data_IF_160673528822
#
_entry.id   IF_160673528822
#
_cell.length_a   1.000
_cell.length_b   1.000
_cell.length_c   1.000
_cell.angle_alpha   90.00
_cell.angle_beta   90.00
_cell.angle_gamma   90.00
#
_symmetry.space_group_name_H-M   'P 1'
#
loop_
_entity.id
_entity.type
_entity.pdbx_description
1 polymer ?
#
# COMPACT_ATOMS: atom_id res chain seq x y z
N UNK A 1 10.34 5.09 13.13
CA UNK A 1 9.08 4.66 12.63
C UNK A 1 8.61 4.70 11.08
N UNK A 2 8.06 3.17 10.60
CA UNK A 2 7.37 3.50 9.15
C UNK A 2 6.14 2.45 9.36
N UNK A 3 5.42 2.72 8.47
CA UNK A 3 4.01 2.00 8.45
C UNK A 3 3.92 1.25 7.54
N UNK A 4 3.42 -0.03 7.63
CA UNK A 4 3.22 -1.22 6.85
C UNK A 4 1.79 -1.86 6.93
N UNK A 5 0.84 -2.09 6.06
CA UNK A 5 -0.16 -2.97 5.82
C UNK A 5 0.43 -4.49 4.43
N UNK A 6 -0.34 -5.33 5.47
CA UNK A 6 -0.86 -6.23 4.74
C UNK A 6 -1.89 -6.44 3.57
N UNK A 7 -1.58 -6.78 2.53
CA UNK A 7 -2.61 -6.98 1.17
C UNK A 7 -2.34 -8.50 1.04
N UNK A 8 -3.55 -8.16 0.00
CA UNK A 8 -4.19 -9.58 -1.04
C UNK A 8 -4.43 -9.08 -2.55
N UNK A 9 -3.87 -10.34 -3.11
CA UNK A 9 -4.07 -9.46 -4.85
C UNK A 9 -5.43 -10.44 -4.88
N UNK A 10 -6.81 -10.22 -5.50
CA UNK A 10 -7.27 -10.44 -5.89
C UNK A 10 -7.19 -12.05 -6.69
N UNK A 11 -7.90 -12.82 -6.69
CA UNK A 11 -7.61 -14.44 -6.86
C UNK A 11 -6.00 -15.38 -6.42
N UNK A 12 -5.65 -14.22 -5.61
CA UNK A 12 -4.48 -14.99 -4.85
C UNK A 12 -4.62 -14.76 -3.14
N UNK A 13 -4.37 -16.07 -2.92
CA UNK A 13 -4.48 -16.50 -1.51
C UNK A 13 -3.07 -15.72 -0.94
N UNK A 14 -2.10 -15.62 -1.33
CA UNK A 14 -0.88 -15.16 -0.66
C UNK A 14 -1.09 -13.10 -0.21
N UNK A 15 -0.69 -13.41 1.47
CA UNK A 15 -0.48 -11.96 0.99
C UNK A 15 0.98 -11.46 1.29
N UNK A 16 0.79 -9.86 0.48
CA UNK A 16 2.25 -9.35 0.96
C UNK A 16 1.81 -8.32 1.58
N UNK A 17 3.37 -7.81 2.29
CA UNK A 17 3.70 -6.66 2.73
C UNK A 17 3.86 -5.38 2.06
N UNK A 18 3.17 -4.47 2.13
CA UNK A 18 3.40 -3.20 1.55
C UNK A 18 3.69 -1.80 2.94
N UNK A 19 4.41 -0.48 2.07
CA UNK A 19 4.61 0.32 3.18
C UNK A 19 3.60 0.98 2.50
N UNK A 20 3.57 1.96 3.70
CA UNK A 20 2.14 3.11 3.74
C UNK A 20 2.69 4.56 3.50
N UNK A 21 2.67 5.17 2.68
CA UNK A 21 3.52 6.57 2.81
C UNK A 21 3.06 7.12 4.44
N UNK A 22 4.07 7.49 4.76
CA UNK A 22 3.85 8.76 6.35
C UNK A 22 3.19 9.10 6.39
N UNK A 23 2.44 9.57 7.12
CA UNK A 23 1.58 10.65 7.95
C UNK A 23 -0.15 9.59 7.07
N UNK A 24 0.01 8.60 6.65
CA UNK A 24 -1.89 7.85 6.39
C UNK A 24 -1.67 6.49 7.59
N UNK A 25 -3.20 6.09 7.42
CA UNK A 25 -3.33 4.79 7.56
C UNK A 25 -3.95 4.35 6.97
N UNK A 26 -3.88 3.18 7.14
CA UNK A 26 -5.24 2.14 6.32
C UNK A 26 -6.21 1.09 7.06
N UNK A 27 -7.35 0.47 6.88
CA UNK A 27 -7.98 -0.06 7.42
C UNK A 27 -8.23 -1.32 6.78
N UNK A 28 -8.47 -2.31 7.02
CA UNK A 28 -8.79 -3.97 6.61
C UNK A 28 -10.00 -3.27 6.11
N UNK A 29 -9.97 -4.37 4.76
CA UNK A 29 -11.13 -4.07 4.30
C UNK A 29 -11.00 -2.81 3.06
N UNK A 30 -10.09 -2.48 3.14
CA UNK A 30 -9.95 -1.57 1.93
C UNK A 30 -9.67 -1.81 0.82
N UNK A 31 -9.77 -1.54 -0.31
CA UNK A 31 -9.33 -1.64 -1.76
C UNK A 31 -8.22 -0.44 -1.86
N UNK A 32 -7.11 -0.86 -2.54
CA UNK A 32 -5.73 -0.21 -3.07
C UNK A 32 -4.94 -0.42 -3.95
N UNK A 33 -4.93 0.49 -4.48
CA UNK A 33 -3.54 0.52 -5.65
C UNK A 33 -2.23 0.32 -5.12
N UNK A 34 -1.26 -0.74 -5.57
CA UNK A 34 -0.19 -1.32 -4.97
C UNK A 34 0.83 -0.54 -5.94
N UNK A 35 2.20 -0.60 -6.19
CA UNK A 35 3.35 -0.49 -6.87
C UNK A 35 3.77 -2.15 -6.72
N UNK A 36 4.18 -2.72 -8.09
CA UNK A 36 4.39 -4.03 -7.79
C UNK A 36 5.65 -3.91 -9.02
N UNK A 37 6.36 -4.89 -9.00
CA UNK A 37 7.13 -5.37 -10.22
C UNK A 37 6.79 -5.32 -11.50
N UNK A 38 4.92 -6.15 -12.00
CA UNK A 38 4.81 -5.90 -12.67
C UNK A 38 3.93 -4.36 -12.86
N UNK A 39 4.02 -3.21 -12.30
CA UNK A 39 3.62 -2.36 -12.06
C UNK A 39 2.20 -1.70 -11.17
N UNK A 40 1.38 -0.99 -11.62
CA UNK A 40 0.34 -0.44 -10.60
C UNK A 40 -0.31 -1.98 -10.39
N UNK A 41 -1.22 -2.25 -9.42
CA UNK A 41 -2.32 -3.49 -9.24
C UNK A 41 -2.98 -3.44 -8.03
N UNK A 42 -4.39 -3.37 -7.99
CA UNK A 42 -5.52 -3.40 -7.75
C UNK A 42 -5.15 -4.94 -6.15
N UNK A 43 -5.81 -4.59 -5.10
CA UNK A 43 -5.79 -5.22 -4.02
C UNK A 43 -6.27 -4.91 -2.95
N UNK A 44 -6.40 -5.80 -1.73
CA UNK A 44 -7.41 -5.78 -0.57
C UNK A 44 -6.61 -5.69 0.65
N UNK A 45 -6.79 -4.25 1.53
CA UNK A 45 -6.46 -4.96 2.49
C UNK A 45 -6.99 -5.90 3.46
N UNK A 46 -5.80 -6.62 3.87
CA UNK A 46 -6.06 -7.61 5.04
C UNK A 46 -6.20 -7.82 6.72
N UNK A 47 -5.89 -6.60 7.00
CA UNK A 47 -5.93 -5.91 8.21
C UNK A 47 -5.41 -4.59 8.37
N UNK A 48 -5.70 -4.16 9.74
CA UNK A 48 -5.24 -2.63 10.07
C UNK A 48 -3.58 -2.24 9.05
N UNK A 49 -2.98 -0.97 8.93
CA UNK A 49 -1.71 -0.57 8.99
C UNK A 49 -1.56 -0.10 10.43
N UNK A 50 -0.26 -0.85 10.45
CA UNK A 50 0.63 -0.82 12.03
C UNK A 50 1.73 -0.15 11.44
N UNK A 51 2.66 0.50 12.43
CA UNK A 51 3.62 1.14 12.95
C UNK A 51 4.99 0.29 13.27
N UNK A 52 5.94 -0.14 12.44
CA UNK A 52 7.08 -0.74 12.81
C UNK A 52 8.32 -0.36 12.59
N UNK A 53 8.96 -0.18 13.66
CA UNK A 53 11.12 0.40 13.55
C UNK A 53 11.18 0.49 12.11
N UNK A 54 11.36 -0.44 11.42
CA UNK A 54 12.01 0.11 10.25
C UNK A 54 11.60 -1.39 9.37
N UNK A 55 12.69 -1.24 7.77
CA UNK A 55 12.13 -2.51 6.56
C UNK A 55 12.50 -3.68 7.29
N UNK A 56 13.73 -3.72 7.88
CA UNK A 56 14.40 -4.76 8.44
C UNK A 56 13.89 -5.32 9.55
N UNK A 57 13.03 -4.57 10.46
CA UNK A 57 11.93 -5.41 11.37
C UNK A 57 10.76 -5.93 10.54
N UNK A 58 10.44 -5.64 9.44
CA UNK A 58 9.63 -6.13 8.88
C UNK A 58 10.01 -7.82 8.12
N UNK A 59 11.36 -8.24 7.64
CA UNK A 59 11.76 -9.39 7.65
C UNK A 59 11.63 -9.81 8.60
N UNK A 60 11.68 -9.93 9.84
CA UNK A 60 12.52 -10.01 10.79
C UNK A 60 10.58 -10.75 11.62
N UNK A 61 9.95 -9.88 11.39
CA UNK A 61 8.23 -9.92 12.07
C UNK A 61 7.93 -10.87 10.93
N UNK A 62 7.93 -10.77 9.63
CA UNK A 62 7.23 -11.43 8.56
C UNK A 62 7.60 -12.13 8.08
N UNK A 63 7.44 -13.63 7.33
CA UNK A 63 7.90 -14.57 6.48
C UNK A 63 8.10 -14.37 5.10
N UNK A 64 8.81 -13.99 4.17
CA UNK A 64 8.80 -13.67 3.10
C UNK A 64 9.06 -12.47 2.37
N UNK A 65 8.79 -11.81 3.15
CA UNK A 65 9.34 -9.83 2.82
C UNK A 65 10.62 -9.50 2.56
N UNK A 66 10.26 -9.14 0.86
CA UNK A 66 11.88 -8.37 1.00
C UNK A 66 11.68 -6.87 0.51
N UNK A 67 12.77 -6.60 1.22
CA UNK A 67 13.28 -5.18 0.80
C UNK A 67 14.05 -5.14 -0.04
N UNK A 68 13.89 -3.59 -0.31
CA UNK A 68 13.01 -2.53 0.23
C UNK A 68 11.34 -2.79 -0.06
N UNK A 69 10.33 -2.38 0.85
CA UNK A 69 9.11 -2.67 0.52
C UNK A 69 8.69 -1.56 -0.51
N UNK A 70 7.86 -2.14 -1.70
CA UNK A 70 6.57 -1.44 -2.55
C UNK A 70 6.01 -1.15 -1.61
N UNK A 71 5.36 0.17 -2.61
CA UNK A 71 4.16 0.99 -1.77
C UNK A 71 2.72 1.15 -2.01
N UNK A 72 2.25 1.38 -0.83
CA UNK A 72 0.75 1.59 -1.58
C UNK A 72 0.47 3.19 -2.12
N UNK A 73 -0.30 2.94 -3.18
CA UNK A 73 -0.27 4.65 -4.01
C UNK A 73 -1.54 5.23 -3.78
N UNK A 74 -2.65 4.48 -3.76
CA UNK A 74 -3.60 5.14 -3.73
C UNK A 74 -4.78 4.04 -2.79
N UNK A 75 -5.62 4.73 -2.07
CA UNK A 75 -6.49 3.99 -1.53
C UNK A 75 -8.19 4.47 -1.89
N UNK A 76 -9.21 3.67 -2.25
CA UNK A 76 -10.39 3.47 -2.44
C UNK A 76 -11.10 4.35 -1.37
N UNK A 77 -11.68 5.41 -1.93
CA UNK A 77 -12.61 5.66 -0.50
C UNK A 77 -14.05 6.13 -1.12
N UNK A 78 -14.76 7.70 -1.09
CA UNK A 78 -15.35 7.90 -2.34
C UNK A 78 -15.13 7.65 -3.55
N UNK A 79 -13.96 7.89 -3.77
CA UNK A 79 -13.11 7.98 -5.20
C UNK A 79 -11.33 8.03 -4.76
N UNK A 80 -10.68 7.32 -5.91
CA UNK A 80 -9.14 7.08 -5.68
C UNK A 80 -8.07 8.03 -4.71
N UNK A 81 -7.89 8.10 -3.71
CA UNK A 81 -6.90 8.88 -3.16
C UNK A 81 -5.84 8.70 -3.50
N UNK A 82 -4.60 9.11 -4.29
CA UNK A 82 -3.56 8.93 -4.31
C UNK A 82 -3.12 9.73 -2.77
N UNK A 83 -1.91 9.05 -2.17
CA UNK A 83 -1.02 8.65 -0.78
C UNK A 83 0.45 9.32 -1.10
N UNK A 84 0.57 9.74 -2.37
CA UNK A 84 1.82 10.15 -2.78
C UNK A 84 1.78 11.65 -3.17
N UNK A 85 2.35 12.85 -3.28
CA UNK A 85 2.22 13.59 -3.93
C UNK A 85 2.84 13.20 -5.14
N UNK A 86 2.14 13.73 -6.62
CA UNK A 86 2.62 13.34 -7.84
C UNK A 86 3.18 14.86 -8.38
N UNK A 87 3.88 14.75 -9.03
CA UNK A 87 4.10 15.82 -9.81
C UNK A 87 3.62 16.71 -10.72
N UNK A 88 2.64 16.26 -11.12
CA UNK A 88 1.60 17.01 -12.08
C UNK A 88 0.39 16.67 -11.22
N UNK A 89 0.38 16.60 -9.83
CA UNK A 89 -0.94 16.45 -9.49
C UNK A 89 -1.92 17.73 -8.78
N UNK A 90 -1.61 18.54 -9.73
CA UNK A 90 -2.31 20.01 -9.86
C UNK A 90 -3.68 19.27 -10.74
N UNK A 91 -3.69 18.14 -10.93
CA UNK A 91 -4.79 17.43 -12.16
C UNK A 91 -4.92 16.34 -11.39
N UNK A 92 -5.18 16.02 -10.40
CA UNK A 92 -4.94 14.49 -10.51
C UNK A 92 -5.99 13.91 -10.49
N UNK A 93 -7.22 14.34 -10.28
CA UNK A 93 -8.89 13.70 -10.29
C UNK A 93 -8.93 13.52 -12.13
N UNK A 94 -8.33 14.38 -12.63
CA UNK A 94 -8.05 14.34 -14.19
C UNK A 94 -8.30 13.17 -15.07
N UNK A 95 -7.29 12.49 -14.14
CA UNK A 95 -6.75 11.17 -14.74
C UNK A 95 -7.38 10.13 -13.96
N UNK A 96 -8.37 10.06 -13.21
CA UNK A 96 -9.12 9.34 -12.97
C UNK A 96 -10.91 8.85 -12.94
N UNK A 97 -11.01 9.94 -14.09
CA UNK A 97 -11.96 10.06 -14.16
C UNK A 97 -12.58 10.41 -16.33
#
# INVERSE_FOLDING_TARGET
MITVVMVRHQGNPKKFLFRVPDGHTIKDGMHVIVDTKHGMQEAITVADSIDIESEEAAQKLFDGVTIPLKRVLMVETKAWEPLLEIPFSHKPLEFLF
#
